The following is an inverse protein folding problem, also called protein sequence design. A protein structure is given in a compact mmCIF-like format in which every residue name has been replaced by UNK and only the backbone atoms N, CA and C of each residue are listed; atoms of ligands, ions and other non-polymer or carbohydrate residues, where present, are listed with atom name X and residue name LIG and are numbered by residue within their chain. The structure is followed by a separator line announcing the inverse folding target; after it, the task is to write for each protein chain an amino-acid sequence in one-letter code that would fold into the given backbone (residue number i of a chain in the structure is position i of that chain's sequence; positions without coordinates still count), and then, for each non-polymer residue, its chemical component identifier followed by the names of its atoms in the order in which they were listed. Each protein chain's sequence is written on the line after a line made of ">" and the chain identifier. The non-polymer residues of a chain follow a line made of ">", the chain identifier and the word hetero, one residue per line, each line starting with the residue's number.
data_IF_135396734073
#
_entry.id   IF_135396734073
#
_cell.length_a   1.000
_cell.length_b   1.000
_cell.length_c   1.000
_cell.angle_alpha   90.00
_cell.angle_beta   90.00
_cell.angle_gamma   90.00
#
_symmetry.space_group_name_H-M   'P 1'
#
loop_
_entity.id
_entity.type
_entity.pdbx_description
1 polymer ?
#
# COMPACT_ATOMS: atom_id res chain seq x y z
N UNK A 1 23.65 9.12 1.24
CA UNK A 1 22.61 8.85 2.33
C UNK A 1 21.01 8.76 1.48
N UNK A 2 20.32 7.89 1.05
CA UNK A 2 18.93 8.19 0.72
C UNK A 2 18.33 7.49 2.22
N UNK A 3 17.92 8.28 3.04
CA UNK A 3 17.41 7.93 3.67
C UNK A 3 15.83 8.57 3.38
N UNK A 4 15.28 7.57 2.31
CA UNK A 4 13.70 7.89 1.71
C UNK A 4 12.75 7.95 2.87
N UNK A 5 12.00 8.51 2.90
CA UNK A 5 11.43 8.98 4.45
C UNK A 5 9.84 8.81 3.72
N UNK A 6 9.27 7.72 4.49
CA UNK A 6 7.84 6.59 4.01
C UNK A 6 6.63 7.21 5.16
N UNK A 7 5.94 8.59 4.39
CA UNK A 7 5.12 9.00 4.96
C UNK A 7 3.82 8.22 5.51
N UNK A 8 4.27 7.00 4.05
CA UNK A 8 2.64 6.29 4.45
C UNK A 8 2.53 5.23 5.69
N UNK A 9 4.08 4.96 6.11
CA UNK A 9 4.43 4.40 6.59
C UNK A 9 3.72 3.98 8.14
N UNK A 10 3.18 5.22 8.76
CA UNK A 10 2.25 5.38 9.63
C UNK A 10 0.96 4.43 9.63
N UNK A 11 1.05 3.61 8.47
CA UNK A 11 -0.38 2.89 8.19
C UNK A 11 -0.19 1.75 8.47
N UNK A 12 1.03 1.03 8.98
CA UNK A 12 1.64 -0.45 8.97
C UNK A 12 1.99 -0.48 10.38
N UNK A 13 1.11 -1.20 10.92
CA UNK A 13 1.08 -1.48 12.58
C UNK A 13 1.87 -2.80 12.76
N UNK A 14 1.94 -3.73 11.39
CA UNK A 14 1.92 -5.42 11.89
C UNK A 14 0.85 -6.10 12.63
N UNK A 15 -0.41 -5.52 12.86
CA UNK A 15 -1.40 -6.40 13.76
C UNK A 15 -2.38 -7.38 13.17
N UNK A 16 -2.61 -6.76 12.03
CA UNK A 16 -3.22 -7.59 11.14
C UNK A 16 -3.67 -9.22 11.14
N UNK A 17 -4.25 -10.07 11.29
CA UNK A 17 -4.56 -11.26 11.27
C UNK A 17 -4.15 -11.72 10.09
N UNK A 18 -3.26 -12.88 10.22
CA UNK A 18 -2.61 -12.86 8.78
C UNK A 18 -1.38 -12.16 8.55
N UNK A 19 -0.76 -11.34 9.52
CA UNK A 19 0.42 -10.73 9.39
C UNK A 19 1.74 -11.13 10.04
N UNK A 20 2.47 -11.66 9.77
CA UNK A 20 3.79 -12.86 11.00
C UNK A 20 4.78 -11.36 10.62
N UNK A 21 4.61 -10.33 10.58
CA UNK A 21 5.45 -9.00 10.93
C UNK A 21 5.41 -8.30 11.77
N UNK A 22 6.14 -7.95 13.10
CA UNK A 22 6.37 -7.21 14.63
C UNK A 22 6.38 -6.09 13.60
N UNK A 23 5.25 -4.92 14.25
CA UNK A 23 5.79 -3.34 14.05
C UNK A 23 6.82 -3.45 14.03
N UNK A 24 7.49 -2.35 13.07
CA UNK A 24 8.68 -2.10 13.18
C UNK A 24 9.34 -0.50 13.56
N UNK A 25 10.15 -1.09 14.57
CA UNK A 25 10.29 0.08 15.90
C UNK A 25 10.68 1.35 15.08
N UNK A 26 11.30 1.53 14.47
CA UNK A 26 11.56 2.99 13.50
C UNK A 26 10.48 4.02 12.83
N UNK A 27 8.99 3.03 12.82
CA UNK A 27 8.00 3.55 12.69
C UNK A 27 7.41 4.72 13.34
N UNK A 28 7.30 5.98 13.34
CA UNK A 28 6.22 7.17 14.57
C UNK A 28 5.11 6.73 14.10
N UNK A 29 4.36 6.04 14.67
CA UNK A 29 2.76 6.08 14.77
C UNK A 29 2.47 7.37 16.07
N UNK A 30 2.95 8.33 16.41
CA UNK A 30 2.37 8.77 17.05
C UNK A 30 1.24 10.65 16.50
N UNK A 31 0.79 10.87 17.52
CA UNK A 31 -0.28 11.54 16.79
C UNK A 31 0.21 12.80 16.05
N UNK A 32 1.56 13.22 16.01
CA UNK A 32 2.06 14.40 15.61
C UNK A 32 2.37 13.92 13.62
N UNK A 33 3.03 12.37 14.14
CA UNK A 33 2.99 11.85 12.58
C UNK A 33 2.30 11.97 11.77
N UNK A 34 0.94 11.58 12.64
CA UNK A 34 -0.26 11.40 11.99
C UNK A 34 -0.76 12.59 11.16
N UNK A 35 -0.68 13.51 11.89
CA UNK A 35 -1.15 15.18 11.63
C UNK A 35 -0.09 15.64 10.55
N UNK A 36 1.07 15.04 10.77
CA UNK A 36 1.96 16.06 9.34
C UNK A 36 1.83 14.85 8.15
N UNK A 37 1.43 13.61 8.17
CA UNK A 37 1.31 12.65 7.14
C UNK A 37 -0.37 12.83 6.52
N UNK A 38 -0.94 13.68 7.44
CA UNK A 38 -2.58 14.33 6.65
C UNK A 38 -1.99 15.26 6.00
N UNK A 39 -1.38 16.02 6.69
CA UNK A 39 -1.39 17.03 5.45
C UNK A 39 -0.56 17.17 4.69
N UNK A 40 0.38 16.06 4.45
CA UNK A 40 1.30 16.24 3.17
C UNK A 40 0.19 15.50 2.16
N UNK A 41 -0.20 14.37 2.68
CA UNK A 41 -1.32 13.83 1.64
C UNK A 41 -2.48 14.96 1.22
N UNK A 42 -2.99 16.11 2.14
CA UNK A 42 -3.68 16.77 1.98
C UNK A 42 -3.72 17.75 0.48
N UNK A 43 -2.04 17.60 0.90
CA UNK A 43 -1.67 18.98 -0.54
C UNK A 43 -1.30 18.49 -1.79
N UNK A 44 -1.01 17.15 -1.38
CA UNK A 44 -1.37 16.30 -2.88
C UNK A 44 -2.69 16.52 -3.63
N UNK A 45 -3.77 16.26 -2.71
CA UNK A 45 -5.25 16.15 -3.07
C UNK A 45 -5.91 17.37 -3.13
N UNK A 46 -5.31 18.65 -2.95
CA UNK A 46 -5.18 19.72 -2.86
C UNK A 46 -5.11 20.15 -4.57
N UNK A 47 -3.68 20.04 -4.68
CA UNK A 47 -3.28 19.94 -6.43
C UNK A 47 -3.52 18.90 -7.37
N UNK A 48 -4.67 17.73 -7.14
CA UNK A 48 -4.90 16.70 -7.73
C UNK A 48 -6.89 17.42 -8.11
N UNK A 49 -7.41 18.02 -7.21
CA UNK A 49 -8.53 18.87 -7.35
C UNK A 49 -8.33 20.26 -8.49
N UNK A 50 -7.18 20.31 -8.66
CA UNK A 50 -7.17 21.73 -10.05
C UNK A 50 -7.45 21.04 -11.39
N UNK A 51 -6.81 19.81 -11.35
CA UNK A 51 -7.12 18.79 -12.39
C UNK A 51 -8.86 18.77 -12.92
N UNK A 52 -9.07 19.44 -14.62
CA UNK A 52 -10.45 18.96 -15.28
C UNK A 52 -10.29 17.09 -15.84
N UNK A 53 -9.27 16.15 -15.88
CA UNK A 53 -9.38 15.02 -15.83
C UNK A 53 -10.48 14.41 -15.52
N UNK A 54 -11.61 13.52 -16.02
CA UNK A 54 -12.47 12.49 -15.82
C UNK A 54 -11.92 11.23 -15.98
N UNK A 55 -12.18 10.19 -15.00
CA UNK A 55 -11.32 8.75 -14.98
C UNK A 55 -13.07 7.78 -15.49
N UNK A 56 -12.57 7.43 -16.98
CA UNK A 56 -13.52 7.32 -17.78
C UNK A 56 -13.44 5.92 -18.04
N UNK A 57 -12.06 5.05 -18.04
CA UNK A 57 -11.37 3.76 -18.61
C UNK A 57 -11.70 2.59 -17.20
N UNK A 58 -12.69 2.53 -16.62
CA UNK A 58 -12.89 1.62 -15.39
C UNK A 58 -12.66 0.44 -15.76
N UNK A 59 -12.79 -0.28 -16.78
CA UNK A 59 -12.00 -1.61 -17.59
C UNK A 59 -10.59 -1.64 -17.34
N UNK A 60 -10.08 -0.68 -17.85
CA UNK A 60 -8.34 -0.91 -18.02
C UNK A 60 -8.32 -0.39 -16.85
N UNK A 61 -8.39 0.63 -16.18
CA UNK A 61 -7.60 1.39 -14.99
C UNK A 61 -9.17 1.29 -13.94
N UNK A 62 -9.06 0.01 -12.97
CA UNK A 62 -9.99 -0.23 -12.13
C UNK A 62 -9.91 0.47 -10.77
N UNK A 63 -10.85 1.33 -10.32
CA UNK A 63 -10.72 1.79 -8.65
C UNK A 63 -10.27 0.76 -7.67
N UNK A 64 -9.30 1.13 -6.85
CA UNK A 64 -8.94 0.42 -6.05
C UNK A 64 -9.19 -0.54 -5.23
N UNK A 65 -11.23 -0.43 -4.63
CA UNK A 65 -11.78 -1.05 -4.89
C UNK A 65 -12.05 -2.14 -4.80
N UNK A 66 -11.71 -2.19 -6.35
CA UNK A 66 -11.50 -3.70 -7.30
C UNK A 66 -10.88 -4.69 -7.07
N UNK A 67 -9.31 -4.08 -6.63
CA UNK A 67 -8.33 -5.49 -6.61
C UNK A 67 -8.60 -6.38 -5.33
N UNK A 68 -8.13 -7.49 -5.01
CA UNK A 68 -8.76 -8.34 -3.95
C UNK A 68 -6.98 -7.82 -3.36
N UNK A 69 -7.18 -7.77 -2.11
CA UNK A 69 -6.09 -7.76 -0.79
C UNK A 69 -5.65 -8.96 -0.30
N UNK A 70 -4.43 -8.92 -0.52
CA UNK A 70 -3.60 -10.29 0.47
C UNK A 70 -2.79 -9.51 1.50
N UNK A 71 -2.49 -10.41 2.42
CA UNK A 71 -1.96 -10.54 3.97
C UNK A 71 -0.53 -11.41 4.02
N UNK A 72 0.63 -10.70 3.53
CA UNK A 72 2.06 -11.76 3.99
C UNK A 72 2.92 -10.49 3.77
N UNK A 73 3.95 -10.40 4.88
CA UNK A 73 5.11 -9.80 4.30
C UNK A 73 5.40 -8.28 4.96
N UNK A 74 6.18 -7.62 4.28
CA UNK A 74 6.68 -6.67 4.70
C UNK A 74 5.64 -5.53 4.74
N UNK A 75 4.40 -5.54 4.53
CA UNK A 75 3.52 -4.57 4.34
C UNK A 75 2.50 -5.44 5.04
N UNK A 76 1.16 -5.02 5.74
CA UNK A 76 -0.09 -5.89 6.52
C UNK A 76 -0.73 -5.91 5.34
N UNK A 77 -1.28 -5.47 4.24
CA UNK A 77 -1.90 -5.26 3.53
C UNK A 77 -1.36 -4.86 1.78
N UNK A 78 -1.51 -5.30 1.03
CA UNK A 78 -1.51 -4.92 -0.39
C UNK A 78 -2.45 -5.28 -1.18
N UNK A 79 -2.68 -4.70 -2.64
CA UNK A 79 -3.16 -4.95 -3.73
C UNK A 79 -2.72 -5.78 -4.50
N UNK A 80 -2.86 -6.82 -5.15
CA UNK A 80 -2.79 -7.92 -6.01
C UNK A 80 -3.30 -7.44 -7.46
N UNK A 81 -2.53 -6.75 -8.58
CA UNK A 81 -2.94 -6.59 -9.68
C UNK A 81 -2.16 -8.24 -10.52
N UNK A 82 -3.53 -8.62 -11.08
CA UNK A 82 -3.17 -9.89 -12.13
C UNK A 82 -2.92 -9.41 -13.30
N UNK A 83 -2.56 -9.66 -13.79
CA UNK A 83 -1.82 -9.90 -15.45
C UNK A 83 -2.87 -11.09 -15.99
N UNK A 84 -3.59 -10.81 -17.45
CA UNK A 84 -4.54 -11.28 -17.73
C UNK A 84 -4.45 -12.72 -18.07
N UNK A 85 -2.87 -13.65 -17.63
CA UNK A 85 -3.10 -14.87 -18.06
C UNK A 85 -2.38 -16.01 -16.44
N UNK A 86 -2.47 -14.86 -15.22
CA UNK A 86 -2.04 -15.12 -13.81
C UNK A 86 -3.17 -15.51 -13.14
N UNK A 87 -3.44 -17.21 -12.86
CA UNK A 87 -3.93 -17.74 -12.12
C UNK A 87 -3.77 -17.41 -10.48
N UNK A 88 -4.43 -17.62 -9.41
CA UNK A 88 -4.42 -17.68 -8.03
C UNK A 88 -2.99 -18.53 -7.66
N UNK A 89 -2.69 -19.37 -8.06
CA UNK A 89 -1.56 -20.47 -8.04
C UNK A 89 -0.32 -19.32 -8.61
N UNK A 90 -0.17 -18.15 -9.05
CA UNK A 90 0.98 -17.94 -9.86
C UNK A 90 1.82 -16.97 -9.15
N UNK A 91 0.15 -16.32 -7.99
CA UNK A 91 1.50 -15.54 -7.09
C UNK A 91 2.69 -15.83 -6.18
N UNK A 92 3.41 -17.36 -6.16
CA UNK A 92 4.18 -17.73 -5.70
C UNK A 92 5.79 -17.48 -6.02
N UNK A 93 5.97 -16.40 -6.58
CA UNK A 93 7.03 -15.81 -7.12
C UNK A 93 7.46 -14.29 -7.60
N UNK A 94 6.35 -13.43 -7.28
CA UNK A 94 6.49 -12.11 -7.42
C UNK A 94 7.20 -11.22 -6.40
N UNK A 95 7.25 -11.51 -5.05
CA UNK A 95 7.44 -11.41 -3.80
C UNK A 95 8.38 -12.31 -3.69
N UNK A 96 10.02 -12.01 -4.43
CA UNK A 96 11.18 -12.49 -3.94
C UNK A 96 11.46 -12.04 -2.84
N UNK A 97 11.55 -13.04 -1.76
CA UNK A 97 11.98 -12.58 -0.24
C UNK A 97 11.12 -13.46 0.41
N UNK A 98 10.04 -14.10 0.75
CA UNK A 98 9.14 -14.47 1.77
C UNK A 98 8.77 -16.22 1.23
N UNK A 99 9.93 -17.22 2.04
CA UNK A 99 9.82 -18.51 2.18
C UNK A 99 8.60 -18.43 3.10
N UNK A 100 7.75 -19.22 2.88
CA UNK A 100 6.80 -19.92 3.80
C UNK A 100 7.34 -21.12 3.97
N UNK A 101 8.57 -21.57 4.64
CA UNK A 101 8.42 -22.77 5.36
C UNK A 101 7.21 -23.36 6.49
#
# INVERSE_FOLDING_TARGET
>A
PFYGWHPEKIFEYGTHNGTDIPAHPGINHSSEAANLVYKMASIFVEEARKSTHVHTEFERFPIVWSYEILRCGAMEQFFVVRRENETPGDLKSGIRGISME
#
